data_IF_217576663372
#
_entry.id   IF_217576663372
#
_cell.length_a   1.000
_cell.length_b   1.000
_cell.length_c   1.000
_cell.angle_alpha   90.00
_cell.angle_beta   90.00
_cell.angle_gamma   90.00
#
_symmetry.space_group_name_H-M   'P 1'
#
loop_
_entity.id
_entity.type
_entity.pdbx_description
1 polymer ?
#
# COMPACT_ATOMS: atom_id res chain seq x y z
N UNK A 1 -14.26 6.80 3.80
CA UNK A 1 -13.32 5.87 3.40
C UNK A 1 -13.34 5.36 1.92
N UNK A 2 -12.26 5.58 1.31
CA UNK A 2 -12.60 5.44 -0.28
C UNK A 2 -11.19 4.32 -0.55
N UNK A 3 -11.46 3.60 -1.63
CA UNK A 3 -10.43 2.64 -2.04
C UNK A 3 -10.52 2.83 -3.03
N UNK A 4 -8.59 3.09 -4.13
CA UNK A 4 -9.04 2.39 -5.06
C UNK A 4 -8.03 1.43 -5.74
N UNK A 5 -8.79 0.00 -6.31
CA UNK A 5 -8.14 -1.09 -7.05
C UNK A 5 -7.66 -0.71 -8.51
N UNK A 6 -6.11 -1.28 -8.22
CA UNK A 6 -5.80 -1.72 -10.21
C UNK A 6 -5.61 -3.23 -9.99
N UNK A 7 -5.72 -3.35 -11.47
CA UNK A 7 -5.66 -4.69 -11.23
C UNK A 7 -5.02 -4.53 -12.82
N UNK A 8 -3.38 -4.18 -12.41
CA UNK A 8 -2.06 -4.11 -13.50
C UNK A 8 -2.91 -3.48 -14.90
N UNK A 9 -2.59 -3.74 -15.83
CA UNK A 9 -2.92 -3.29 -17.18
C UNK A 9 -4.23 -3.44 -17.95
N UNK A 10 -5.06 -4.38 -16.62
CA UNK A 10 -6.21 -4.92 -17.28
C UNK A 10 -7.46 -3.77 -16.62
N UNK A 11 -7.56 -3.65 -15.22
CA UNK A 11 -8.93 -2.63 -15.07
C UNK A 11 -8.41 -1.65 -13.69
N UNK A 12 -9.24 -0.64 -13.70
CA UNK A 12 -9.02 0.44 -12.44
C UNK A 12 -10.42 0.37 -11.67
N UNK A 13 -10.92 0.43 -10.63
CA UNK A 13 -11.96 0.60 -9.65
C UNK A 13 -11.66 1.40 -8.61
N UNK A 14 -12.77 2.21 -8.51
CA UNK A 14 -12.88 2.99 -7.11
C UNK A 14 -14.04 3.05 -6.37
N UNK A 15 -14.05 2.64 -5.32
CA UNK A 15 -14.94 1.86 -3.78
C UNK A 15 -14.93 3.04 -2.91
N UNK A 16 -16.48 3.12 -2.75
CA UNK A 16 -16.75 3.95 -1.58
C UNK A 16 -17.37 3.11 -0.16
N UNK A 17 -16.60 3.24 0.84
CA UNK A 17 -16.99 2.52 2.40
C UNK A 17 -17.71 0.98 1.79
N UNK A 18 -17.43 0.36 0.65
CA UNK A 18 -17.57 -1.05 0.73
C UNK A 18 -16.88 -1.62 0.24
N UNK A 19 -16.22 -1.96 1.04
CA UNK A 19 -15.01 -3.77 0.89
C UNK A 19 -15.54 -5.04 0.23
N UNK A 20 -17.19 -5.26 0.54
CA UNK A 20 -17.23 -5.96 -0.08
C UNK A 20 -18.08 -6.21 -1.29
N UNK A 21 -18.49 -5.35 -2.06
CA UNK A 21 -18.28 -4.90 -3.30
C UNK A 21 -17.38 -4.96 -4.48
N UNK A 22 -16.24 -4.15 -3.38
CA UNK A 22 -14.56 -4.12 -3.90
C UNK A 22 -14.21 -5.44 -4.38
N UNK A 23 -14.63 -6.59 -3.01
CA UNK A 23 -13.44 -8.15 -2.91
C UNK A 23 -14.30 -8.96 -3.99
N UNK A 24 -15.65 -8.54 -4.01
CA UNK A 24 -16.68 -9.51 -4.83
C UNK A 24 -15.99 -8.95 -6.49
N UNK A 25 -15.87 -7.57 -6.81
CA UNK A 25 -15.51 -7.31 -7.76
C UNK A 25 -14.28 -7.72 -8.22
N UNK A 26 -13.16 -7.75 -7.49
CA UNK A 26 -11.79 -8.33 -7.68
C UNK A 26 -11.93 -9.74 -8.09
N UNK A 27 -12.67 -10.58 -7.35
CA UNK A 27 -12.78 -11.54 -7.48
C UNK A 27 -13.22 -12.40 -8.77
N UNK A 28 -14.08 -11.46 -8.92
CA UNK A 28 -15.37 -12.19 -10.30
C UNK A 28 -13.78 -11.39 -12.09
N UNK A 29 -12.89 -11.28 -11.68
CA UNK A 29 -11.43 -10.70 -12.59
C UNK A 29 -10.69 -12.16 -12.76
N UNK A 30 -10.37 -11.83 -14.11
CA UNK A 30 -9.06 -12.67 -14.06
C UNK A 30 -7.75 -12.95 -13.49
N UNK A 31 -7.46 -13.31 -12.54
CA UNK A 31 -6.14 -13.11 -11.49
C UNK A 31 -4.96 -13.63 -11.99
N UNK A 32 -4.40 -12.97 -11.86
CA UNK A 32 -2.57 -13.92 -12.11
C UNK A 32 -2.55 -15.26 -10.70
N UNK A 33 -1.62 -15.97 -10.75
CA UNK A 33 -1.22 -16.94 -10.56
C UNK A 33 0.68 -17.04 -10.41
N UNK A 34 1.10 -16.67 -9.15
CA UNK A 34 0.68 -16.01 -7.55
C UNK A 34 -0.35 -14.52 -8.15
N UNK A 35 -0.99 -14.43 -7.06
CA UNK A 35 -1.36 -12.85 -7.76
C UNK A 35 -0.62 -12.06 -6.62
N UNK A 36 0.05 -10.82 -7.15
CA UNK A 36 0.56 -10.14 -6.46
C UNK A 36 -0.02 -8.84 -5.03
N UNK A 37 0.05 -8.54 -4.56
CA UNK A 37 -0.49 -7.67 -3.55
C UNK A 37 0.00 -6.88 -2.55
N UNK A 38 0.04 -6.09 -3.14
CA UNK A 38 1.21 -4.17 -2.28
C UNK A 38 0.12 -3.90 -1.39
N UNK A 39 0.10 -3.68 -0.41
CA UNK A 39 -0.12 -2.73 0.97
C UNK A 39 0.99 -2.13 1.49
N UNK A 40 -0.12 -1.01 1.98
CA UNK A 40 0.73 0.21 2.42
C UNK A 40 1.02 -0.32 4.32
N UNK A 41 0.98 -0.76 4.97
CA UNK A 41 1.20 -1.30 5.97
C UNK A 41 -0.08 -1.42 6.84
N UNK A 42 -1.07 -0.83 6.64
CA UNK A 42 -2.24 -0.44 7.03
C UNK A 42 -2.97 -2.27 6.85
N UNK A 43 -3.62 -2.39 8.38
CA UNK A 43 -4.44 -3.65 8.81
C UNK A 43 -5.27 -3.66 8.28
N UNK A 44 -6.22 -2.67 7.46
CA UNK A 44 -7.67 -2.30 7.18
C UNK A 44 -7.02 -3.34 5.10
N UNK A 45 -6.21 -2.73 4.69
CA UNK A 45 -5.89 -3.67 3.48
C UNK A 45 -5.70 -4.94 3.94
N UNK A 46 -4.60 -5.30 4.53
CA UNK A 46 -4.15 -6.70 4.62
C UNK A 46 -5.70 -8.06 5.06
N UNK A 47 -6.60 -6.80 5.93
CA UNK A 47 -7.84 -7.54 5.77
C UNK A 47 -8.68 -7.54 4.68
N UNK A 48 -8.38 -6.76 4.12
CA UNK A 48 -8.79 -6.79 2.32
C UNK A 48 -8.58 -8.08 1.05
N UNK A 49 -7.39 -8.36 1.77
CA UNK A 49 -6.23 -9.32 0.65
C UNK A 49 -7.07 -10.40 1.51
N UNK A 50 -7.32 -10.95 2.76
CA UNK A 50 -7.48 -11.84 3.16
C UNK A 50 -9.07 -12.49 2.28
N UNK A 51 -9.89 -11.38 1.83
CA UNK A 51 -10.99 -11.76 0.70
C UNK A 51 -11.29 -12.12 -0.74
N UNK A 52 -9.46 -12.17 -0.75
CA UNK A 52 -9.26 -12.04 -2.64
C UNK A 52 -8.01 -12.46 -2.68
N UNK A 53 -8.85 -13.79 -3.67
CA UNK A 53 -8.10 -14.91 -4.16
C UNK A 53 -8.07 -15.80 -2.76
N UNK A 54 -7.53 -17.04 -3.26
CA UNK A 54 -6.80 -18.08 -2.22
C UNK A 54 -5.64 -17.59 -1.62
N UNK A 55 -5.29 -17.95 -0.11
CA UNK A 55 -4.11 -17.49 0.34
C UNK A 55 -2.93 -18.29 -0.05
N UNK A 56 -3.23 -19.17 -0.54
CA UNK A 56 -2.19 -20.06 -1.48
C UNK A 56 -1.76 -19.43 -3.21
N UNK A 57 -2.04 -18.44 -3.50
CA UNK A 57 -2.01 -18.10 -4.54
C UNK A 57 -2.05 -16.41 -4.81
N UNK A 58 -1.62 -15.97 -2.90
CA UNK A 58 -1.87 -15.00 -2.59
C UNK A 58 -0.32 -14.09 -2.34
N UNK A 59 0.78 -13.44 -3.01
CA UNK A 59 1.94 -13.25 -2.43
C UNK A 59 1.16 -11.29 -2.21
N UNK A 60 1.58 -11.08 -0.56
CA UNK A 60 1.47 -9.89 0.10
C UNK A 60 2.41 -9.70 0.01
N UNK A 61 3.01 -8.13 -0.26
CA UNK A 61 3.70 -7.14 -0.36
C UNK A 61 4.21 -6.27 0.19
N UNK A 62 4.77 -5.95 1.61
CA UNK A 62 4.78 -4.35 1.72
C UNK A 62 5.48 -3.28 0.87
N UNK A 63 4.71 -2.42 0.78
CA UNK A 63 4.82 -1.23 -0.19
C UNK A 63 6.57 -0.56 0.05
N UNK A 64 7.22 -0.84 -0.91
CA UNK A 64 8.74 -0.14 -0.26
C UNK A 64 9.04 1.41 -0.09
N UNK A 65 8.22 2.32 -0.34
CA UNK A 65 8.25 3.97 -0.12
C UNK A 65 7.64 3.97 0.96
N UNK A 66 6.41 2.89 1.78
CA UNK A 66 5.90 3.63 2.80
C UNK A 66 6.78 2.51 4.02
N UNK A 67 7.35 1.29 3.62
CA UNK A 67 8.53 0.67 4.48
C UNK A 67 9.89 1.96 4.80
N UNK A 68 10.38 2.63 3.79
CA UNK A 68 11.45 3.68 3.75
C UNK A 68 10.65 4.88 3.97
N UNK A 69 9.86 5.35 4.40
CA UNK A 69 9.11 6.25 5.03
C UNK A 69 9.01 5.82 6.86
N UNK A 70 8.52 4.65 6.71
CA UNK A 70 8.56 4.15 8.52
C UNK A 70 10.25 4.23 8.89
N UNK A 71 10.87 4.30 7.98
CA UNK A 71 12.81 4.26 8.44
C UNK A 71 13.11 5.44 8.45
N UNK A 72 12.57 6.24 7.66
CA UNK A 72 12.94 7.73 7.99
C UNK A 72 12.39 7.97 9.33
N UNK A 73 11.49 7.83 9.60
CA UNK A 73 10.60 8.50 11.06
C UNK A 73 11.89 8.17 12.54
N UNK A 74 12.42 6.99 12.20
CA UNK A 74 13.41 7.23 13.08
C UNK A 74 14.80 8.41 13.57
N UNK A 75 14.61 8.57 12.19
CA UNK A 75 15.90 9.62 12.00
C UNK A 75 17.48 9.10 12.56
N UNK A 76 18.17 10.43 12.90
CA UNK A 76 19.70 9.84 13.23
C UNK A 76 20.68 9.91 11.92
N UNK A 77 21.83 8.95 12.43
CA UNK A 77 22.75 9.19 10.77
C UNK A 77 22.25 8.79 9.51
N UNK A 78 23.02 9.35 8.90
CA UNK A 78 22.05 8.87 7.22
C UNK A 78 22.86 7.66 7.02
N UNK A 79 24.09 7.62 7.55
CA UNK A 79 25.26 6.51 7.06
C UNK A 79 24.44 5.05 7.44
N UNK A 80 23.89 5.24 9.15
CA UNK A 80 23.12 4.09 9.41
C UNK A 80 21.69 3.81 8.76
N UNK A 81 20.91 4.75 8.71
CA UNK A 81 19.57 4.53 7.90
C UNK A 81 19.77 4.05 6.38
N UNK A 82 20.76 4.61 5.70
CA UNK A 82 21.31 3.79 4.27
C UNK A 82 21.68 2.44 4.38
N UNK A 83 22.39 2.28 5.66
CA UNK A 83 22.70 1.08 6.08
C UNK A 83 21.50 -0.58 6.22
N UNK A 84 20.33 0.10 6.93
CA UNK A 84 19.38 -0.63 7.18
C UNK A 84 18.39 -0.05 6.28
N UNK A 85 18.75 0.87 5.45
CA UNK A 85 17.44 0.59 3.53
C UNK A 85 18.35 -0.41 3.25
N UNK A 86 19.49 -0.14 2.87
CA UNK A 86 20.47 -1.55 1.90
C UNK A 86 19.98 -2.78 2.35
N UNK A 87 19.77 -3.03 3.71
CA UNK A 87 19.50 -4.72 4.21
C UNK A 87 17.93 -4.70 3.65
N UNK A 88 17.42 -4.28 4.15
CA UNK A 88 15.75 -4.17 3.38
C UNK A 88 15.57 -4.37 2.16
N UNK A 89 16.18 -3.78 1.49
CA UNK A 89 16.58 -3.96 0.13
C UNK A 89 16.67 -5.36 -0.70
N UNK A 90 17.35 -6.00 0.24
CA UNK A 90 17.76 -7.52 -0.42
C UNK A 90 16.48 -8.60 0.61
N UNK A 91 15.50 -7.81 1.77
CA UNK A 91 14.60 -8.37 1.95
C UNK A 91 15.37 -9.42 3.65
N UNK A 92 16.52 -8.45 4.14
CA UNK A 92 17.61 -8.56 5.22
C UNK A 92 16.74 -8.40 6.56
N UNK A 93 16.03 -8.20 6.70
CA UNK A 93 15.60 -7.80 8.13
C UNK A 93 16.19 -8.21 9.27
N UNK A 94 17.19 -9.17 9.92
CA UNK A 94 17.52 -9.31 10.74
C UNK A 94 19.16 -8.40 10.98
N UNK A 95 19.93 -8.38 9.38
CA UNK A 95 20.94 -7.00 9.24
C UNK A 95 20.13 -6.00 9.46
N UNK A 96 19.19 -5.42 9.11
CA UNK A 96 18.31 -4.28 9.48
C UNK A 96 18.10 -3.86 10.99
N UNK A 97 17.78 -4.88 11.69
CA UNK A 97 17.63 -5.01 12.83
C UNK A 97 18.89 -4.74 13.70
N UNK A 98 20.26 -5.47 13.53
CA UNK A 98 21.39 -5.40 13.75
C UNK A 98 21.91 -3.71 14.08
N UNK A 99 21.74 -3.40 13.15
CA UNK A 99 22.22 -1.80 12.70
C UNK A 99 21.40 -0.63 14.06
N UNK A 100 20.50 -1.27 14.79
CA UNK A 100 20.43 -0.33 15.81
C UNK A 100 20.70 -1.25 17.23
N UNK A 101 21.31 -2.04 17.08
CA UNK A 101 21.21 -3.12 18.47
C UNK A 101 22.03 -1.91 19.43
N UNK A 102 22.93 -1.13 19.05
CA UNK A 102 23.38 -0.42 20.04
C UNK A 102 22.84 1.10 20.40
N UNK A 103 21.28 1.17 20.01
CA UNK A 103 20.09 2.16 19.81
C UNK A 103 19.31 2.14 20.85
N UNK A 104 18.92 2.29 22.10
CA UNK A 104 17.98 2.08 22.62
C UNK A 104 17.07 3.45 22.66
N UNK A 105 16.20 3.41 21.88
CA UNK A 105 15.33 4.24 21.40
C UNK A 105 13.93 3.92 21.18
N UNK A 106 12.47 4.83 21.92
CA UNK A 106 11.24 4.40 21.14
C UNK A 106 11.35 4.40 19.93
N UNK A 107 11.73 5.49 19.29
CA UNK A 107 11.68 5.27 17.53
C UNK A 107 11.80 3.76 17.34
N UNK A 108 13.17 3.27 17.46
CA UNK A 108 14.02 2.37 17.23
C UNK A 108 13.26 1.36 17.21
N UNK A 109 12.48 0.82 18.94
CA UNK A 109 11.55 0.11 19.32
C UNK A 109 10.09 -0.17 18.08
N UNK A 110 9.73 1.20 17.84
CA UNK A 110 8.33 1.16 17.06
C UNK A 110 8.91 0.56 15.76
N UNK A 111 10.05 0.96 15.26
CA UNK A 111 10.31 0.34 14.21
C UNK A 111 10.76 -0.91 13.95
N UNK A 112 11.26 -1.44 14.39
CA UNK A 112 11.15 -3.06 15.15
C UNK A 112 10.26 -4.13 14.94
N UNK A 113 9.33 -2.89 15.80
CA UNK A 113 7.93 -3.74 15.90
C UNK A 113 7.21 -3.81 14.88
N UNK A 114 7.53 -2.71 13.85
CA UNK A 114 6.83 -2.89 12.21
C UNK A 114 7.69 -3.73 11.36
N UNK A 115 8.50 -3.65 11.45
CA UNK A 115 9.48 -4.88 10.67
C UNK A 115 8.92 -6.36 11.30
N UNK A 116 8.92 -6.55 12.54
CA UNK A 116 8.25 -7.52 12.81
C UNK A 116 7.11 -8.10 12.13
N UNK A 117 5.84 -6.84 12.57
CA UNK A 117 4.91 -7.13 12.40
C UNK A 117 4.27 -7.06 10.69
N UNK A 118 5.60 -6.74 9.74
CA UNK A 118 5.39 -7.26 8.08
C UNK A 118 6.91 -8.14 7.92
N UNK A 119 7.41 -8.81 8.45
CA UNK A 119 8.29 -9.91 7.99
C UNK A 119 8.23 -10.92 7.06
N UNK A 120 6.99 -11.21 7.23
CA UNK A 120 6.46 -12.26 6.02
C UNK A 120 6.07 -11.19 4.76
N UNK A 121 5.67 -9.81 4.25
CA UNK A 121 5.55 -8.96 3.31
C UNK A 121 6.85 -7.93 2.87
N UNK A 122 8.30 -8.51 3.60
CA UNK A 122 9.37 -7.42 3.41
C UNK A 122 10.30 -8.67 2.55
N UNK A 123 10.40 -8.39 1.60
CA UNK A 123 10.68 -9.83 0.32
C UNK A 123 11.83 -9.11 -0.44
N UNK A 124 12.67 -9.52 -0.96
CA UNK A 124 13.92 -9.20 -2.50
C UNK A 124 13.66 -8.27 -3.10
N UNK A 125 13.45 -6.86 -2.72
CA UNK A 125 12.95 -6.06 -3.43
C UNK A 125 13.55 -5.64 -4.66
N UNK A 126 15.07 -5.91 -4.61
CA UNK A 126 15.76 -5.86 -5.85
C UNK A 126 15.47 -6.96 -6.62
N UNK A 127 15.64 -7.97 -6.82
CA UNK A 127 15.05 -8.94 -7.33
C UNK A 127 13.66 -8.66 -7.92
N UNK A 128 12.92 -8.73 -7.10
CA UNK A 128 11.50 -8.38 -7.46
C UNK A 128 11.09 -6.99 -8.72
N UNK A 129 11.90 -6.23 -8.41
CA UNK A 129 11.84 -5.08 -9.55
C UNK A 129 12.78 -5.50 -10.64
N UNK A 130 14.08 -6.05 -10.46
CA UNK A 130 14.50 -6.56 -11.86
C UNK A 130 13.45 -7.34 -12.36
N UNK A 131 12.54 -8.41 -12.23
CA UNK A 131 11.65 -9.44 -12.36
C UNK A 131 10.31 -8.69 -13.28
N UNK A 132 10.52 -7.37 -12.49
CA UNK A 132 9.28 -6.59 -13.55
C UNK A 132 8.33 -6.47 -12.40
N UNK A 133 8.24 -7.10 -11.30
CA UNK A 133 7.02 -6.85 -10.32
C UNK A 133 7.26 -5.68 -9.90
N UNK A 134 5.74 -4.96 -9.25
CA UNK A 134 5.74 -4.11 -8.68
C UNK A 134 6.20 -3.90 -7.12
N UNK A 135 6.86 -3.48 -6.37
CA UNK A 135 7.60 -3.08 -5.41
C UNK A 135 6.89 -2.27 -4.60
N UNK A 136 5.94 -1.21 -5.37
CA UNK A 136 5.42 0.19 -4.58
C UNK A 136 4.36 0.96 -5.29
N UNK A 137 3.47 0.87 -4.68
CA UNK A 137 1.61 2.07 -5.15
C UNK A 137 1.75 3.20 -5.64
N UNK A 138 3.05 3.28 -6.15
CA UNK A 138 3.03 4.69 -6.48
C UNK A 138 2.22 4.73 -8.01
N UNK A 139 2.03 3.76 -8.84
CA UNK A 139 1.12 3.56 -10.31
C UNK A 139 -0.57 4.27 -9.50
N UNK A 140 -0.76 3.39 -8.63
CA UNK A 140 -1.81 3.50 -7.71
C UNK A 140 -2.33 4.58 -7.03
N UNK A 141 -0.94 5.44 -6.53
CA UNK A 141 -1.19 6.68 -6.07
C UNK A 141 -1.88 7.53 -6.62
N UNK A 142 -1.10 7.57 -7.93
CA UNK A 142 -1.99 8.50 -8.74
C UNK A 142 -3.64 8.70 -8.84
N UNK A 143 -4.12 7.08 -9.07
CA UNK A 143 -5.59 7.18 -9.09
C UNK A 143 -5.83 7.16 -7.74
N UNK A 144 -5.38 6.89 -6.93
CA UNK A 144 -6.23 7.46 -5.32
C UNK A 144 -6.15 8.55 -4.86
N UNK A 145 -5.03 9.81 -5.73
CA UNK A 145 -4.92 11.12 -5.39
C UNK A 145 -6.75 11.66 -6.59
N UNK A 146 -6.51 11.29 -7.31
CA UNK A 146 -7.62 11.54 -8.54
C UNK A 146 -8.98 11.32 -7.47
N UNK A 147 -8.89 10.59 -6.92
CA UNK A 147 -10.42 9.99 -6.02
C UNK A 147 -10.80 11.36 -5.51
N UNK A 148 -9.88 11.77 -4.93
CA UNK A 148 -9.83 13.20 -3.51
C UNK A 148 -9.35 14.42 -3.75
N UNK A 149 -8.69 14.74 -5.20
CA UNK A 149 -8.33 15.66 -5.92
C UNK A 149 -9.69 16.96 -5.29
N UNK A 150 -11.09 16.57 -5.65
CA UNK A 150 -11.74 17.50 -6.04
C UNK A 150 -12.27 17.90 -4.78
N UNK A 151 -11.80 16.88 -3.68
CA UNK A 151 -12.14 17.19 -1.72
C UNK A 151 -10.63 17.90 -1.16
N UNK A 152 -9.75 17.89 -1.86
CA UNK A 152 -8.55 17.96 -1.00
C UNK A 152 -7.99 19.68 -1.62
N UNK A 153 -8.64 20.12 -2.79
CA UNK A 153 -8.41 21.60 -3.09
C UNK A 153 -8.40 22.37 -1.80
N UNK A 154 -6.84 22.98 -2.36
CA UNK A 154 -6.40 24.63 -1.37
C UNK A 154 -7.46 25.60 -0.95
N UNK A 155 -8.18 25.58 0.36
CA UNK A 155 -9.22 26.71 0.34
C UNK A 155 -10.78 25.82 0.64
N UNK A 156 -10.55 24.70 0.20
CA UNK A 156 -12.14 24.29 0.23
C UNK A 156 -12.61 24.01 1.36
N UNK A 157 -13.91 24.05 1.72
CA UNK A 157 -14.55 23.59 2.99
C UNK A 157 -15.72 23.05 2.83
N UNK A 158 -16.27 21.70 3.40
CA UNK A 158 -17.09 21.08 3.07
C UNK A 158 -17.62 20.93 4.20
N UNK A 159 -19.29 20.67 4.31
CA UNK A 159 -20.09 19.98 5.41
C UNK A 159 -19.97 18.69 5.47
N UNK A 160 -19.58 17.81 6.54
CA UNK A 160 -19.44 16.70 6.62
C UNK A 160 -20.15 15.72 6.07
N UNK A 161 -21.48 15.60 6.23
CA UNK A 161 -22.28 15.23 5.20
C UNK A 161 -22.34 15.19 4.29
N UNK A 162 -21.52 16.21 3.19
CA UNK A 162 -22.17 16.30 2.26
C UNK A 162 -20.56 15.37 1.03
N UNK A 163 -19.95 15.74 1.99
CA UNK A 163 -18.37 14.62 1.67
C UNK A 163 -18.64 13.37 0.86
N UNK A 164 -19.42 12.46 1.13
CA UNK A 164 -19.61 11.07 1.05
C UNK A 164 -19.95 11.01 -0.28
N UNK A 165 -21.38 12.14 -0.28
CA UNK A 165 -22.05 12.15 -1.79
C UNK A 165 -21.06 12.24 -3.13
N UNK A 166 -19.86 13.59 -2.99
CA UNK A 166 -18.92 14.15 -3.68
C UNK A 166 -17.99 13.08 -3.66
N UNK A 167 -17.61 11.73 -2.69
CA UNK A 167 -16.47 10.85 -3.02
C UNK A 167 -17.49 9.51 -3.81
N UNK A 168 -18.75 9.40 -3.61
CA UNK A 168 -19.10 8.19 -4.30
C UNK A 168 -19.49 8.64 -6.10
N UNK A 169 -19.88 10.09 -6.37
CA UNK A 169 -20.31 10.70 -7.23
C UNK A 169 -18.46 10.57 -8.19
N UNK A 170 -17.31 10.68 -7.83
CA UNK A 170 -15.97 10.59 -8.27
C UNK A 170 -15.74 8.98 -8.02
N UNK A 171 -15.93 8.04 -7.32
CA UNK A 171 -15.86 6.88 -8.30
C UNK A 171 -16.95 6.49 -9.04
N UNK A 172 -18.09 6.27 -8.96
CA UNK A 172 -18.85 6.52 -10.43
C UNK A 172 -18.31 6.84 -11.45
N UNK A 173 -17.57 8.12 -11.74
CA UNK A 173 -17.06 8.71 -12.95
C UNK A 173 -15.49 8.42 -13.02
N UNK A 174 -14.67 7.79 -12.13
CA UNK A 174 -13.79 7.06 -12.65
C UNK A 174 -13.78 5.73 -12.77
N UNK A 175 -15.22 4.62 -12.74
CA UNK A 175 -15.45 3.92 -13.38
C UNK A 175 -16.02 4.14 -14.40
N UNK A 176 -16.10 5.13 -14.69
CA UNK A 176 -16.76 5.01 -16.36
C UNK A 176 -18.54 5.18 -16.52
N UNK A 177 -19.25 4.75 -15.17
CA UNK A 177 -19.73 4.99 -14.82
C UNK A 177 -20.94 5.88 -16.59
N UNK A 178 -20.62 6.99 -16.59
CA UNK A 178 -21.13 8.17 -17.26
C UNK A 178 -21.09 8.32 -18.37
N UNK A 179 -20.17 7.24 -19.07
CA UNK A 179 -20.00 6.99 -20.38
C UNK A 179 -20.74 6.14 -20.73
N UNK A 180 -21.71 6.38 -21.97
CA UNK A 180 -22.44 5.38 -22.52
C UNK A 180 -21.71 5.11 -24.02
#
# INVERSE_FOLDING_TARGET
DYKGVNLHECCVAAFFQDNEQLTHWVNNQALSDPLTCLGDGHDGIWNIYTQIGPSTQRREILDWYHLVENLGKVGGSQQRLGAVEACLWQGDIEGAIAQFDDWKHERVATFIGYLSKHRQRIVNYGYYQAEGISIGSGAIESTVKQIGQRIKISGAQWEKNNVPQVLKQRCAYLNGQFSK
#
